data_IF_489517377162
#
_entry.id   IF_489517377162
#
_cell.length_a   1.000
_cell.length_b   1.000
_cell.length_c   1.000
_cell.angle_alpha   90.00
_cell.angle_beta   90.00
_cell.angle_gamma   90.00
#
_symmetry.space_group_name_H-M   'P 1'
#
loop_
_entity.id
_entity.type
_entity.pdbx_description
1 polymer ?
#
# COMPACT_ATOMS: atom_id res chain seq x y z
N UNK A 1 -5.24 -6.51 -23.32
CA UNK A 1 -5.86 -6.22 -21.92
C UNK A 1 -6.09 -4.58 -22.47
N UNK A 2 -7.01 -3.79 -22.36
CA UNK A 2 -6.71 -2.38 -22.60
C UNK A 2 -6.49 -1.87 -20.85
N UNK A 3 -5.17 -0.86 -20.61
CA UNK A 3 -5.08 -0.27 -19.69
C UNK A 3 -6.11 0.30 -18.88
N UNK A 4 -6.52 0.25 -17.96
CA UNK A 4 -7.37 1.27 -17.46
C UNK A 4 -7.32 2.75 -17.45
N UNK A 5 -8.29 3.34 -17.46
CA UNK A 5 -8.28 4.69 -18.07
C UNK A 5 -7.04 5.82 -17.31
N UNK A 6 -6.83 5.52 -16.10
CA UNK A 6 -6.12 6.33 -14.67
C UNK A 6 -4.60 5.75 -15.15
N UNK A 7 -4.35 4.75 -15.39
CA UNK A 7 -3.11 4.68 -16.14
C UNK A 7 -2.26 4.96 -17.09
N UNK A 8 -3.40 5.41 -18.09
CA UNK A 8 -3.05 6.25 -19.27
C UNK A 8 -2.89 7.84 -18.87
N UNK A 9 -3.91 8.07 -18.10
CA UNK A 9 -3.51 9.58 -17.49
C UNK A 9 -2.44 9.71 -16.44
N UNK A 10 -2.06 8.53 -16.26
CA UNK A 10 -1.08 9.04 -14.99
C UNK A 10 0.46 8.21 -15.71
N UNK A 11 0.61 7.88 -17.02
CA UNK A 11 1.17 7.95 -17.85
C UNK A 11 1.78 9.23 -19.00
N UNK A 12 0.56 9.70 -19.06
CA UNK A 12 0.67 11.41 -19.48
C UNK A 12 0.65 12.48 -18.87
N UNK A 13 0.94 12.35 -17.17
CA UNK A 13 0.48 13.33 -16.05
C UNK A 13 2.45 13.87 -15.85
N UNK A 14 3.17 14.75 -16.52
CA UNK A 14 4.14 15.35 -16.18
C UNK A 14 3.77 16.44 -15.58
N UNK A 15 4.27 16.52 -14.50
CA UNK A 15 4.92 17.43 -13.75
C UNK A 15 3.39 18.58 -13.04
N UNK A 16 2.25 18.64 -13.32
CA UNK A 16 1.07 19.43 -12.80
C UNK A 16 -0.03 18.75 -11.75
N UNK A 17 -0.27 20.01 -10.52
CA UNK A 17 -1.23 19.61 -9.77
C UNK A 17 -2.27 19.34 -10.62
N UNK A 18 -2.64 19.36 -11.50
CA UNK A 18 -3.65 19.20 -12.52
C UNK A 18 -4.15 18.18 -13.22
N UNK A 19 -2.88 17.29 -13.25
CA UNK A 19 -2.53 16.28 -13.82
C UNK A 19 -2.74 14.95 -12.24
N UNK A 20 -2.20 15.58 -11.22
CA UNK A 20 -2.44 14.83 -10.37
C UNK A 20 -3.82 14.50 -9.80
N UNK A 21 -4.49 15.16 -9.71
CA UNK A 21 -6.10 15.46 -9.28
C UNK A 21 -6.86 15.06 -10.91
N UNK A 22 -6.34 14.82 -11.75
CA UNK A 22 -7.15 13.98 -12.78
C UNK A 22 -6.98 12.13 -12.84
N UNK A 23 -5.44 12.19 -12.40
CA UNK A 23 -4.82 10.35 -12.10
C UNK A 23 -5.66 10.24 -10.78
N UNK A 24 -5.89 11.64 -9.79
CA UNK A 24 -6.57 10.94 -8.51
C UNK A 24 -8.10 10.74 -8.88
N UNK A 25 -8.79 11.17 -9.56
CA UNK A 25 -10.30 11.37 -10.05
C UNK A 25 -10.57 9.52 -10.52
N UNK A 26 -9.84 9.23 -11.20
CA UNK A 26 -9.73 8.78 -12.69
C UNK A 26 -9.11 7.23 -11.91
N UNK A 27 -8.12 6.86 -10.86
CA UNK A 27 -7.95 6.40 -9.94
C UNK A 27 -9.17 5.50 -9.08
N UNK A 28 -9.70 6.95 -8.88
CA UNK A 28 -10.90 6.71 -7.20
C UNK A 28 -12.26 5.29 -7.94
N UNK A 29 -12.14 6.37 -9.51
CA UNK A 29 -13.14 5.85 -10.16
C UNK A 29 -13.06 4.44 -10.76
N UNK A 30 -11.73 4.27 -10.97
CA UNK A 30 -11.57 2.58 -11.48
C UNK A 30 -11.06 1.60 -10.27
N UNK A 31 -10.88 1.98 -8.85
CA UNK A 31 -10.96 1.43 -8.17
C UNK A 31 -12.38 1.18 -7.53
N UNK A 32 -13.54 2.24 -7.42
CA UNK A 32 -14.58 1.80 -7.47
C UNK A 32 -15.59 0.98 -8.18
N UNK A 33 -15.06 0.59 -9.42
CA UNK A 33 -15.46 -0.13 -10.90
C UNK A 33 -14.93 -1.75 -10.19
N UNK A 34 -14.25 -1.81 -9.51
CA UNK A 34 -13.53 -3.54 -9.31
C UNK A 34 -14.76 -3.99 -9.11
N UNK A 35 -15.54 -5.16 -9.45
CA UNK A 35 -16.02 -6.51 -9.30
C UNK A 35 -15.41 -7.33 -8.41
N UNK A 36 -15.44 -6.58 -6.68
CA UNK A 36 -14.95 -7.15 -5.73
C UNK A 36 -15.74 -6.04 -4.27
N UNK A 37 -16.60 -4.75 -4.52
CA UNK A 37 -16.63 -4.21 -3.97
C UNK A 37 -18.02 -4.31 -3.40
N UNK A 38 -19.04 -5.18 -4.41
CA UNK A 38 -20.01 -5.53 -3.87
C UNK A 38 -20.28 -7.05 -4.67
N UNK A 39 -21.21 -8.18 -3.99
CA UNK A 39 -21.20 -9.00 -3.03
C UNK A 39 -20.21 -10.01 -2.84
N UNK A 40 -19.83 -10.98 -1.71
CA UNK A 40 -19.20 -11.78 -1.22
C UNK A 40 -19.54 -13.14 -2.22
N UNK A 41 -18.68 -12.56 -3.02
CA UNK A 41 -17.75 -14.28 -3.40
C UNK A 41 -16.36 -14.45 -3.59
N UNK A 42 -15.43 -15.35 -2.15
CA UNK A 42 -14.45 -15.63 -2.36
C UNK A 42 -13.93 -16.41 -3.71
N UNK A 43 -12.96 -16.01 -4.39
CA UNK A 43 -12.29 -16.38 -5.73
C UNK A 43 -11.83 -17.67 -5.64
N UNK A 44 -11.78 -18.48 -4.46
CA UNK A 44 -11.21 -19.78 -4.16
C UNK A 44 -12.16 -20.48 -3.99
N UNK A 45 -12.54 -22.06 -4.58
CA UNK A 45 -13.49 -23.10 -3.45
C UNK A 45 -13.56 -23.16 -2.68
N UNK A 46 -14.27 -23.56 -1.82
CA UNK A 46 -14.26 -24.38 -0.61
C UNK A 46 -12.95 -24.16 0.67
N UNK A 47 -13.60 -23.05 1.82
CA UNK A 47 -12.60 -22.93 2.45
C UNK A 47 -12.65 -24.15 3.66
N UNK A 48 -11.10 -24.61 3.70
CA UNK A 48 -10.49 -25.60 4.63
C UNK A 48 -10.12 -24.62 5.64
N UNK A 49 -11.11 -25.21 7.24
CA UNK A 49 -10.77 -23.82 8.71
C UNK A 49 -9.45 -24.14 9.11
N UNK A 50 -8.72 -25.58 8.59
CA UNK A 50 -7.24 -25.74 9.04
C UNK A 50 -5.76 -24.99 8.45
N UNK A 51 -6.41 -24.30 6.98
CA UNK A 51 -4.91 -23.61 6.54
C UNK A 51 -4.75 -22.27 7.00
N UNK A 52 -6.30 -21.70 7.81
CA UNK A 52 -5.92 -20.29 8.54
C UNK A 52 -6.27 -20.44 9.99
N UNK A 53 -6.28 -21.88 10.69
CA UNK A 53 -5.78 -21.97 11.53
C UNK A 53 -4.15 -21.70 11.95
N UNK A 54 -3.30 -22.43 11.30
CA UNK A 54 -2.03 -22.26 11.21
C UNK A 54 -1.49 -20.67 11.08
N UNK A 55 -2.52 -19.56 10.65
CA UNK A 55 -1.90 -17.97 10.94
C UNK A 55 -2.30 -17.78 12.23
N UNK A 56 -2.78 -18.17 13.10
CA UNK A 56 -3.63 -17.81 14.35
C UNK A 56 -1.87 -18.90 15.27
N UNK A 57 -1.03 -18.77 14.65
CA UNK A 57 0.10 -19.06 15.58
C UNK A 57 1.38 -18.52 15.59
N UNK A 58 1.40 -16.98 15.15
CA UNK A 58 2.17 -16.10 15.42
C UNK A 58 1.55 -14.80 16.43
N UNK A 59 1.23 -15.08 16.89
CA UNK A 59 0.64 -14.30 18.05
C UNK A 59 0.77 -14.93 19.22
N UNK A 60 1.66 -15.71 19.65
CA UNK A 60 1.59 -16.36 21.18
C UNK A 60 0.95 -15.78 22.16
N UNK A 61 0.07 -16.24 23.06
CA UNK A 61 -0.81 -15.78 24.06
C UNK A 61 0.03 -15.73 25.59
N UNK A 62 0.00 -14.39 25.87
CA UNK A 62 0.42 -14.16 27.34
C UNK A 62 0.02 -14.94 27.74
N UNK A 63 0.30 -15.71 28.96
CA UNK A 63 -0.16 -16.12 30.13
C UNK A 63 -1.01 -14.85 31.02
N UNK A 64 -2.06 -15.63 31.09
CA UNK A 64 -3.24 -14.63 32.04
C UNK A 64 -2.68 -14.09 33.79
N UNK A 65 -2.02 -12.69 33.13
CA UNK A 65 -2.24 -11.82 34.41
C UNK A 65 -3.23 -10.94 34.64
N UNK A 66 -4.46 -10.79 35.23
CA UNK A 66 -4.94 -10.34 34.92
C UNK A 66 -4.82 -8.58 35.18
N UNK A 67 -4.62 -7.90 34.28
CA UNK A 67 -4.62 -6.49 34.29
C UNK A 67 -5.62 -6.04 32.71
N UNK A 68 -6.25 -4.70 33.25
CA UNK A 68 -7.55 -3.85 32.97
C UNK A 68 -7.69 -4.26 30.80
N UNK A 69 -8.66 -4.76 30.58
CA UNK A 69 -8.60 -4.24 29.29
C UNK A 69 -9.20 -2.91 29.04
N UNK A 70 -7.99 -2.13 28.58
CA UNK A 70 -8.39 -0.92 27.83
C UNK A 70 -6.79 -1.20 26.96
N UNK A 71 -6.92 -0.18 25.84
CA UNK A 71 -5.90 -0.70 24.29
C UNK A 71 -5.68 -1.87 23.88
N UNK A 72 -7.05 -2.12 22.97
CA UNK A 72 -6.52 -2.34 21.43
C UNK A 72 -6.47 -0.89 21.05
N UNK A 73 -4.96 -0.60 20.56
CA UNK A 73 -4.88 0.86 20.43
C UNK A 73 -5.72 1.19 19.26
N UNK A 74 -6.25 2.58 19.84
CA UNK A 74 -7.04 3.27 18.67
C UNK A 74 -6.10 3.29 17.55
N UNK A 75 -7.31 3.51 16.32
CA UNK A 75 -6.46 3.50 14.55
C UNK A 75 -5.45 5.09 14.98
N UNK A 76 -4.41 5.04 14.61
CA UNK A 76 -3.96 6.46 14.36
C UNK A 76 -4.50 7.82 13.99
N UNK A 77 -4.40 8.48 14.88
CA UNK A 77 -5.46 10.16 14.39
C UNK A 77 -4.76 10.23 12.75
N UNK A 78 -5.79 10.78 12.29
CA UNK A 78 -6.15 11.01 10.86
C UNK A 78 -4.57 12.66 10.98
N UNK A 79 -3.95 12.16 9.63
CA UNK A 79 -2.73 13.04 9.73
C UNK A 79 -2.95 14.71 9.85
N UNK A 80 -2.14 15.28 10.52
CA UNK A 80 -2.96 16.69 10.49
C UNK A 80 -2.27 17.66 9.29
N UNK A 81 -2.78 18.90 8.49
CA UNK A 81 -3.01 19.45 7.35
C UNK A 81 -1.36 19.49 6.97
N UNK A 82 -0.44 20.10 8.18
CA UNK A 82 0.77 20.27 7.73
C UNK A 82 1.62 18.89 7.45
N UNK A 83 1.38 17.55 8.07
CA UNK A 83 1.81 16.36 7.91
C UNK A 83 1.58 16.42 6.47
N UNK A 84 0.50 16.41 6.03
CA UNK A 84 -0.46 16.14 4.68
C UNK A 84 0.94 16.87 3.46
N UNK A 85 1.09 18.29 3.66
CA UNK A 85 1.50 18.84 3.07
C UNK A 85 3.02 18.48 3.13
N UNK A 86 3.93 18.61 4.10
CA UNK A 86 4.77 18.31 3.90
C UNK A 86 5.41 16.94 3.39
N UNK A 87 4.30 16.16 3.38
CA UNK A 87 4.49 14.65 2.77
C UNK A 87 4.41 14.92 1.14
N UNK A 88 3.05 15.57 0.68
CA UNK A 88 3.29 16.05 -0.54
C UNK A 88 4.16 17.08 -1.51
N UNK A 89 4.70 17.70 -0.72
CA UNK A 89 5.82 18.01 -1.35
C UNK A 89 7.25 17.87 -1.17
N UNK A 90 7.17 16.69 -0.14
CA UNK A 90 8.66 15.44 -0.29
C UNK A 90 8.37 14.65 -1.35
N UNK A 91 6.77 14.12 -1.71
CA UNK A 91 7.16 13.32 -2.67
C UNK A 91 6.60 13.99 -3.88
N UNK A 92 6.75 15.06 -4.44
CA UNK A 92 6.52 15.58 -5.50
C UNK A 92 8.07 15.67 -5.98
N UNK A 93 8.66 16.17 -4.96
CA UNK A 93 10.81 15.35 -4.97
C UNK A 93 10.75 14.58 -5.71
N UNK A 94 10.48 13.59 -4.81
CA UNK A 94 10.75 11.92 -5.25
C UNK A 94 9.98 11.10 -6.40
N UNK A 95 9.08 11.53 -7.00
CA UNK A 95 8.72 11.73 -8.17
C UNK A 95 9.51 12.53 -9.20
N UNK A 96 9.64 13.54 -9.56
CA UNK A 96 11.31 14.27 -10.27
C UNK A 96 12.17 13.16 -10.08
N UNK A 97 12.56 12.16 -9.46
CA UNK A 97 13.57 11.45 -9.98
C UNK A 97 12.85 10.00 -11.05
N UNK A 98 11.84 10.08 -11.25
CA UNK A 98 10.92 9.31 -12.22
C UNK A 98 10.40 8.02 -11.03
N UNK A 99 8.99 7.90 -11.59
CA UNK A 99 8.28 6.65 -10.52
C UNK A 99 8.79 5.02 -10.76
N UNK A 100 9.61 4.94 -11.72
CA UNK A 100 9.70 3.94 -12.35
C UNK A 100 11.17 3.85 -11.58
N UNK A 101 12.12 4.78 -11.57
CA UNK A 101 13.19 5.06 -10.59
C UNK A 101 13.23 4.46 -9.11
N UNK A 102 12.23 5.27 -8.38
CA UNK A 102 11.57 5.43 -7.19
C UNK A 102 11.32 3.86 -6.91
N UNK A 103 10.30 3.36 -7.64
CA UNK A 103 9.84 2.14 -7.78
C UNK A 103 11.22 0.87 -7.67
N UNK A 104 11.71 1.16 -8.43
CA UNK A 104 13.02 -0.10 -8.47
C UNK A 104 13.64 -0.12 -6.98
N UNK A 105 13.74 1.30 -6.84
CA UNK A 105 14.49 1.81 -5.65
C UNK A 105 13.97 1.18 -4.13
N UNK A 106 12.60 1.32 -4.02
CA UNK A 106 11.92 0.88 -3.13
C UNK A 106 11.73 -0.80 -3.27
N UNK A 107 11.48 -1.82 -4.35
CA UNK A 107 11.38 -2.96 -4.41
C UNK A 107 12.65 -3.79 -3.88
N UNK A 108 14.38 -3.03 -4.31
CA UNK A 108 15.63 -3.25 -3.98
C UNK A 108 15.41 -2.69 -2.80
N UNK A 109 14.77 -2.09 -1.62
CA UNK A 109 14.80 -1.93 -0.19
C UNK A 109 14.24 -3.38 0.22
N UNK A 110 12.59 -3.27 -0.41
CA UNK A 110 11.92 -4.05 0.44
C UNK A 110 12.61 -5.59 0.46
N UNK A 111 13.44 -6.09 -0.94
CA UNK A 111 13.54 -7.49 -0.57
C UNK A 111 15.06 -7.86 -0.35
N UNK A 112 15.59 -6.56 0.07
CA UNK A 112 17.22 -6.94 0.96
C UNK A 112 16.71 -6.81 2.14
N UNK A 113 15.80 -6.46 2.68
CA UNK A 113 15.01 -6.54 4.43
C UNK A 113 13.97 -7.51 4.61
N UNK A 114 13.16 -8.22 3.68
CA UNK A 114 12.36 -8.94 3.69
C UNK A 114 12.12 -10.18 2.77
N UNK A 115 12.90 -11.34 2.88
CA UNK A 115 12.45 -12.57 2.08
C UNK A 115 11.11 -12.87 1.94
N UNK A 116 10.23 -12.75 3.11
CA UNK A 116 9.10 -13.20 2.75
C UNK A 116 8.10 -12.47 2.53
N UNK A 117 8.21 -11.04 1.72
CA UNK A 117 7.74 -10.28 1.13
C UNK A 117 8.08 -10.40 -0.36
N UNK A 118 9.94 -10.79 -0.67
CA UNK A 118 9.93 -10.95 -1.97
C UNK A 118 9.50 -12.70 -2.44
N UNK A 119 8.95 -13.69 -1.61
CA UNK A 119 8.06 -15.04 -2.18
C UNK A 119 6.81 -14.01 -2.40
N UNK A 120 6.45 -13.27 -1.99
CA UNK A 120 5.38 -12.77 -2.90
C UNK A 120 5.20 -12.97 -3.94
N UNK A 121 6.76 -12.48 -4.61
CA UNK A 121 6.83 -12.27 -6.14
C UNK A 121 7.15 -13.37 -6.63
N UNK A 122 7.72 -15.16 -6.16
CA UNK A 122 8.34 -15.68 -6.74
C UNK A 122 7.08 -16.72 -6.83
N UNK A 123 6.51 -15.88 -8.26
CA UNK A 123 5.06 -16.57 -8.63
C UNK A 123 5.38 -17.06 -10.31
N UNK A 124 4.64 -17.97 -10.56
CA UNK A 124 4.59 -17.86 -12.27
C UNK A 124 4.47 -16.67 -12.74
N UNK A 125 3.67 -15.98 -12.48
CA UNK A 125 3.15 -14.43 -13.16
C UNK A 125 4.38 -13.49 -13.35
N UNK A 126 5.67 -13.80 -13.06
CA UNK A 126 6.76 -13.01 -12.23
C UNK A 126 7.86 -14.26 -12.61
N UNK A 127 7.64 -14.74 -13.22
CA UNK A 127 8.75 -15.99 -13.46
C UNK A 127 9.71 -15.55 -14.70
N UNK A 128 11.06 -16.50 -14.40
CA UNK A 128 12.21 -15.86 -15.03
C UNK A 128 12.29 -15.51 -16.44
N UNK A 129 13.19 -14.78 -16.94
CA UNK A 129 12.61 -14.76 -18.81
C UNK A 129 12.30 -13.05 -19.00
N UNK A 130 12.31 -12.86 -20.24
CA UNK A 130 11.81 -11.10 -20.72
C UNK A 130 10.66 -10.64 -20.00
N UNK A 131 9.78 -11.79 -20.22
CA UNK A 131 7.99 -11.44 -20.44
C UNK A 131 7.93 -11.49 -18.80
N UNK A 132 8.55 -11.98 -17.71
CA UNK A 132 8.46 -11.95 -16.25
C UNK A 132 8.77 -10.38 -15.83
N UNK A 133 10.34 -10.17 -16.34
CA UNK A 133 10.90 -9.17 -15.63
C UNK A 133 10.24 -8.09 -16.32
N UNK A 134 9.56 -7.97 -17.74
CA UNK A 134 8.45 -6.92 -17.81
C UNK A 134 7.46 -6.63 -16.80
N UNK A 135 6.67 -7.75 -16.71
CA UNK A 135 5.46 -7.67 -15.59
C UNK A 135 5.73 -7.23 -14.59
N UNK A 136 7.14 -7.52 -13.51
CA UNK A 136 7.43 -7.22 -12.55
C UNK A 136 7.98 -5.56 -12.70
N UNK A 137 8.27 -5.35 -14.06
CA UNK A 137 8.35 -3.68 -13.63
C UNK A 137 7.67 -2.87 -13.79
N UNK A 138 6.63 -3.55 -15.03
CA UNK A 138 4.69 -2.75 -15.27
C UNK A 138 4.47 -3.00 -13.08
N UNK A 139 4.26 -3.77 -12.87
CA UNK A 139 4.12 -4.00 -11.34
C UNK A 139 4.96 -3.27 -9.76
N UNK A 140 6.09 -2.68 -10.41
CA UNK A 140 6.83 -1.54 -9.52
C UNK A 140 6.18 -0.22 -9.84
N UNK A 141 5.93 -0.19 -10.95
CA UNK A 141 5.39 1.21 -11.72
C UNK A 141 3.76 1.99 -11.62
N UNK A 142 2.97 0.33 -11.08
CA UNK A 142 1.76 0.41 -10.76
C UNK A 142 1.68 1.00 -9.39
N UNK A 143 2.73 0.05 -8.70
CA UNK A 143 2.51 0.19 -7.02
C UNK A 143 2.85 2.25 -6.62
N UNK A 144 4.29 2.22 -7.45
CA UNK A 144 4.28 3.64 -7.12
C UNK A 144 3.24 4.74 -7.31
N UNK A 145 2.33 4.82 -8.41
CA UNK A 145 1.30 5.63 -8.98
C UNK A 145 0.29 4.96 -8.31
N UNK A 146 0.34 3.98 -7.66
CA UNK A 146 -0.68 4.06 -6.49
C UNK A 146 -0.98 4.45 -5.03
N UNK A 147 0.70 4.42 -4.99
CA UNK A 147 0.79 5.23 -4.08
C UNK A 147 1.13 6.73 -4.35
N UNK A 148 1.70 7.45 -5.23
CA UNK A 148 1.16 8.70 -5.63
C UNK A 148 -0.65 9.15 -5.48
N UNK A 149 -1.24 8.33 -5.63
CA UNK A 149 -2.65 8.48 -5.48
C UNK A 149 -3.12 8.83 -4.32
N UNK A 150 -2.89 7.65 -3.47
CA UNK A 150 -2.98 8.01 -1.98
C UNK A 150 -2.20 8.94 -1.52
N UNK A 151 -1.09 9.43 -2.07
CA UNK A 151 -0.19 10.57 -1.26
C UNK A 151 -1.46 12.03 -1.93
N UNK A 152 -2.01 12.41 -2.54
CA UNK A 152 -2.48 13.04 -3.49
C UNK A 152 -3.79 13.04 -2.71
N UNK A 153 -4.30 12.27 -2.46
CA UNK A 153 -5.69 11.53 -1.31
C UNK A 153 -6.09 12.18 -0.17
N UNK A 154 -4.89 12.40 -0.03
CA UNK A 154 -4.59 12.66 1.75
C UNK A 154 -5.65 13.92 2.17
N UNK A 155 -5.45 14.76 1.24
CA UNK A 155 -6.25 16.14 1.36
C UNK A 155 -7.92 16.13 1.60
N UNK A 156 -8.15 14.72 1.19
CA UNK A 156 -9.95 14.35 1.54
C UNK A 156 -9.66 12.89 2.14
N UNK A 157 -9.78 12.79 3.71
CA UNK A 157 -9.53 11.39 3.98
C UNK A 157 -10.68 10.56 4.21
N UNK A 158 -11.79 11.25 3.76
CA UNK A 158 -13.38 10.63 3.62
C UNK A 158 -13.41 10.16 2.81
N UNK A 159 -12.78 10.53 1.64
CA UNK A 159 -12.81 9.87 0.26
C UNK A 159 -11.92 9.14 -0.06
N UNK A 160 -10.29 8.57 0.98
CA UNK A 160 -9.46 8.24 0.34
C UNK A 160 -9.53 6.61 1.37
N UNK A 161 -10.08 6.79 3.00
CA UNK A 161 -9.90 5.80 3.59
C UNK A 161 -10.69 4.44 2.94
N UNK A 162 -12.00 4.60 2.09
CA UNK A 162 -12.57 3.54 1.30
C UNK A 162 -12.28 2.71 0.75
N UNK A 163 -11.17 3.78 0.00
CA UNK A 163 -10.20 2.95 -1.55
C UNK A 163 -9.17 2.31 -0.95
N UNK A 164 -8.55 3.30 0.16
CA UNK A 164 -7.75 2.21 0.69
C UNK A 164 -8.05 0.83 1.41
N UNK A 165 -9.49 0.46 1.99
CA UNK A 165 -9.82 -0.27 2.65
C UNK A 165 -10.43 -1.43 1.77
N UNK A 166 -10.87 -0.84 0.29
CA UNK A 166 -10.89 -1.59 -0.90
C UNK A 166 -10.19 -2.37 -1.15
N UNK A 167 -9.00 -1.57 -1.13
CA UNK A 167 -7.46 -1.89 -1.89
C UNK A 167 -6.93 -3.18 -0.51
N UNK A 168 -6.99 -2.89 0.16
CA UNK A 168 -6.44 -3.60 1.24
C UNK A 168 -7.16 -5.32 1.72
N UNK A 169 -8.72 -5.00 0.99
CA UNK A 169 -9.37 -6.51 0.87
C UNK A 169 -8.81 -7.11 -0.44
N UNK A 170 -8.16 -6.42 -1.49
CA UNK A 170 -7.94 -6.71 -2.72
C UNK A 170 -6.12 -7.51 -2.16
N UNK A 171 -5.44 -7.04 -1.18
CA UNK A 171 -4.59 -7.79 -0.99
C UNK A 171 -4.42 -9.54 -0.21
N UNK A 172 -5.69 -9.20 0.49
CA UNK A 172 -5.74 -10.42 1.19
C UNK A 172 -5.58 -11.97 -0.55
N UNK A 173 -6.22 -11.60 -1.19
CA UNK A 173 -5.68 -12.33 -2.70
C UNK A 173 -4.35 -12.43 -3.04
N UNK A 174 -3.22 -12.11 -2.69
CA UNK A 174 -1.89 -12.23 -2.77
C UNK A 174 -1.46 -12.69 -1.59
N UNK A 175 -1.76 -12.89 -0.47
CA UNK A 175 -1.78 -13.68 0.66
C UNK A 175 -0.52 -12.66 1.61
N UNK A 176 -0.86 -11.19 1.48
CA UNK A 176 -0.39 -9.77 2.26
C UNK A 176 -0.55 -9.99 3.15
N UNK A 177 0.40 -10.21 4.47
CA UNK A 177 0.44 -10.17 5.80
C UNK A 177 0.32 -8.60 6.51
N UNK A 178 0.40 -8.70 7.39
CA UNK A 178 0.53 -7.59 8.46
C UNK A 178 2.29 -7.37 8.38
N UNK A 179 2.76 -8.58 8.53
CA UNK A 179 4.47 -8.28 8.58
C UNK A 179 4.72 -7.64 7.52
N UNK A 180 4.30 -7.78 5.95
CA UNK A 180 5.02 -7.20 4.72
C UNK A 180 4.58 -5.82 4.45
N UNK A 181 3.68 -5.12 5.38
CA UNK A 181 3.19 -3.93 5.75
C UNK A 181 4.51 -3.02 6.07
N UNK A 182 4.88 -3.56 7.14
CA UNK A 182 5.92 -2.55 8.31
C UNK A 182 7.37 -3.08 7.35
N UNK A 183 7.65 -4.12 6.60
CA UNK A 183 8.74 -4.28 5.53
C UNK A 183 8.23 -2.85 4.63
N UNK A 184 7.67 -3.29 4.08
CA UNK A 184 6.88 -1.79 3.30
C UNK A 184 7.23 -0.67 3.23
N UNK A 185 6.51 -0.28 4.21
CA UNK A 185 6.90 1.01 5.34
C UNK A 185 8.39 1.09 5.20
N UNK A 186 9.24 0.15 6.16
CA UNK A 186 10.57 0.53 6.11
C UNK A 186 11.19 0.80 4.65
N UNK A 187 10.85 0.04 3.48
CA UNK A 187 11.43 0.38 2.27
C UNK A 187 11.35 1.72 1.78
N UNK A 188 10.04 2.15 2.18
CA UNK A 188 8.94 3.54 1.17
C UNK A 188 10.41 4.41 2.62
N UNK A 189 10.51 4.37 3.39
CA UNK A 189 11.05 5.19 4.13
C UNK A 189 12.76 5.46 3.75
N UNK A 190 13.54 4.20 3.74
CA UNK A 190 14.48 4.03 3.43
C UNK A 190 14.97 4.81 1.68
N UNK A 191 14.18 3.96 1.06
CA UNK A 191 13.94 4.96 -0.47
C UNK A 191 13.63 6.34 -0.60
N UNK A 192 12.95 6.74 0.40
CA UNK A 192 12.64 8.52 1.04
C UNK A 192 14.06 9.03 0.79
N UNK A 193 14.66 8.33 1.65
CA UNK A 193 16.20 8.87 2.91
C UNK A 193 17.06 8.95 1.04
N UNK A 194 16.64 7.66 0.78
CA UNK A 194 18.29 7.96 -0.58
C UNK A 194 17.50 9.06 -1.38
N UNK A 195 16.72 8.90 -1.83
CA UNK A 195 16.40 9.98 -2.85
C UNK A 195 16.71 11.44 -2.25
N UNK A 196 15.73 12.00 -1.13
CA UNK A 196 16.07 13.12 -1.32
C UNK A 196 17.09 13.57 0.02
N UNK A 197 18.11 12.84 0.34
CA UNK A 197 19.34 13.27 0.71
C UNK A 197 18.92 13.93 1.76
N UNK A 198 19.51 15.05 2.58
CA UNK A 198 19.28 16.16 3.68
C UNK A 198 17.96 16.57 3.51
N UNK A 199 17.68 16.65 2.50
CA UNK A 199 16.03 17.09 2.91
C UNK A 199 15.00 16.38 4.04
N UNK A 200 15.47 14.82 3.78
CA UNK A 200 14.80 13.91 4.63
C UNK A 200 15.01 14.05 5.70
N UNK A 201 14.11 15.24 6.58
CA UNK A 201 15.01 15.75 7.84
C UNK A 201 14.07 14.56 9.47
N UNK A 202 14.55 14.15 10.21
CA UNK A 202 14.06 13.10 11.41
C UNK A 202 12.54 13.88 10.96
N UNK A 203 11.95 15.19 11.08
CA UNK A 203 10.41 15.50 11.40
C UNK A 203 9.60 14.98 9.82
N UNK A 204 10.40 15.32 8.98
CA UNK A 204 9.80 14.98 7.76
C UNK A 204 9.75 13.21 7.49
N UNK A 205 10.59 12.58 8.08
CA UNK A 205 10.46 11.04 8.14
C UNK A 205 9.30 10.73 9.59
N UNK A 206 9.48 11.39 10.35
CA UNK A 206 7.95 11.06 11.17
C UNK A 206 6.57 11.41 10.49
N UNK A 207 6.40 12.82 9.84
CA UNK A 207 5.65 12.75 9.02
C UNK A 207 5.18 11.37 8.07
N UNK A 208 5.79 10.90 7.17
CA UNK A 208 5.95 9.85 6.46
C UNK A 208 5.65 8.83 7.39
N UNK A 209 6.62 8.56 8.42
CA UNK A 209 5.57 7.02 9.36
C UNK A 209 4.32 7.08 10.02
N UNK A 210 3.72 8.63 10.02
CA UNK A 210 2.24 8.72 10.36
C UNK A 210 1.23 8.77 8.79
N UNK A 211 1.43 9.10 7.94
CA UNK A 211 0.89 8.88 7.12
C UNK A 211 0.96 7.74 6.51
N UNK A 212 2.17 6.85 6.58
CA UNK A 212 2.04 5.41 5.98
C UNK A 212 1.63 4.61 7.09
N UNK A 213 1.56 4.98 8.65
CA UNK A 213 1.07 4.03 9.15
C UNK A 213 -0.89 4.36 8.91
N UNK A 214 -1.17 5.80 9.00
CA UNK A 214 -2.58 6.01 8.33
C UNK A 214 -2.94 4.82 7.47
N UNK A 215 -2.34 5.03 6.00
CA UNK A 215 -2.49 4.27 4.81
C UNK A 215 -2.53 2.44 5.39
N UNK A 216 -1.44 1.99 5.71
CA UNK A 216 -1.38 0.91 6.44
C UNK A 216 -2.56 0.21 7.02
N UNK A 217 -2.72 0.82 8.14
CA UNK A 217 -4.02 0.39 8.50
C UNK A 217 -5.21 0.75 7.70
N UNK A 218 -5.35 1.38 7.22
CA UNK A 218 -6.60 1.72 6.45
C UNK A 218 -6.53 0.20 5.68
N UNK A 219 -5.48 0.34 4.91
CA UNK A 219 -5.62 -1.31 4.13
C UNK A 219 -5.94 -2.32 5.19
N UNK A 220 -5.46 -2.72 6.43
CA UNK A 220 -5.77 -3.67 7.34
C UNK A 220 -7.19 -3.79 7.69
N UNK A 221 -7.89 -2.93 7.63
CA UNK A 221 -9.29 -2.70 8.48
C UNK A 221 -9.78 -2.84 7.09
N UNK A 222 -9.49 -3.02 5.73
CA UNK A 222 -10.61 -3.37 4.79
C UNK A 222 -10.39 -4.87 4.66
N UNK A 223 -8.82 -5.22 4.83
CA UNK A 223 -8.51 -6.57 4.81
C UNK A 223 -9.65 -7.38 6.30
N UNK A 224 -9.38 -7.20 7.12
CA UNK A 224 -9.90 -7.47 8.36
C UNK A 224 -11.48 -7.98 8.46
N UNK A 225 -12.41 -6.97 7.49
CA UNK A 225 -13.54 -6.93 7.25
C UNK A 225 -14.03 -7.96 6.36
N UNK A 226 -13.03 -8.01 5.35
CA UNK A 226 -13.46 -8.66 4.30
C UNK A 226 -13.61 -10.44 4.81
N UNK A 227 -12.19 -11.04 6.16
CA UNK A 227 -12.17 -12.06 6.36
C UNK A 227 -13.25 -12.45 7.28
N UNK A 228 -14.33 -11.60 7.77
CA UNK A 228 -15.26 -11.78 8.85
C UNK A 228 -16.72 -11.57 8.07
N UNK A 229 -16.80 -11.28 7.18
CA UNK A 229 -18.16 -11.40 6.30
C UNK A 229 -18.16 -12.86 5.27
N UNK A 230 -19.61 -13.49 6.22
CA UNK A 230 -19.85 -14.83 6.04
C UNK A 230 -21.24 -14.51 4.81
#
# INVERSE_FOLDING_TARGET
>A
MRLPTWRAAALLAAGSAAAAVAVRALFFRWIRSRPGAARGRAPFGRRDSSAWASIRCVVAEPARSRSSATDAAAPPPAPSPRTVQAVQASWAQAEALGLATVGALFFDALFATSASAEQLFATQKFADGPAGRARFKLHTLNVMQTLSAAVYGLSDLGSLAPVLEALGESHLGYNVLHVHYEAAGAALLATLRGGLGEEFTPALESAWREVYAFIAQSMLRGASRAMYTF
#
